data_IF_956133994364
#
_entry.id   IF_956133994364
#
_cell.length_a   1.000
_cell.length_b   1.000
_cell.length_c   1.000
_cell.angle_alpha   90.00
_cell.angle_beta   90.00
_cell.angle_gamma   90.00
#
_symmetry.space_group_name_H-M   'P 1'
#
loop_
_entity.id
_entity.type
_entity.pdbx_description
1 polymer ?
#
# COMPACT_ATOMS: atom_id res chain seq x y z
N UNK A 1 -9.41 3.39 -26.39
CA UNK A 1 -10.19 2.55 -25.21
C UNK A 1 -9.43 2.00 -24.07
N UNK A 2 -9.41 0.48 -25.04
CA UNK A 2 -8.29 -0.42 -24.08
C UNK A 2 -6.73 -0.18 -23.72
N UNK A 3 -6.09 1.01 -24.35
CA UNK A 3 -4.84 1.71 -23.78
C UNK A 3 -4.90 2.03 -22.37
N UNK A 4 -5.87 3.38 -22.78
CA UNK A 4 -6.33 4.37 -21.75
C UNK A 4 -6.79 3.97 -20.29
N UNK A 5 -7.46 2.55 -20.83
CA UNK A 5 -7.66 2.06 -19.60
C UNK A 5 -7.03 0.94 -19.17
N UNK A 6 -6.31 0.32 -19.60
CA UNK A 6 -4.83 -0.28 -19.31
C UNK A 6 -4.15 0.50 -18.02
N UNK A 7 -3.39 1.44 -18.64
CA UNK A 7 -2.59 2.32 -17.65
C UNK A 7 -3.83 3.30 -16.59
N UNK A 8 -4.69 3.34 -16.58
CA UNK A 8 -5.59 3.69 -15.35
C UNK A 8 -5.64 2.67 -14.57
N UNK A 9 -5.58 1.28 -14.90
CA UNK A 9 -5.82 0.43 -13.80
C UNK A 9 -4.75 -0.18 -13.70
N UNK A 10 -3.41 -0.35 -14.09
CA UNK A 10 -2.02 -0.15 -13.57
C UNK A 10 -1.78 0.37 -12.46
N UNK A 11 -2.02 2.06 -12.57
CA UNK A 11 -2.13 2.97 -11.52
C UNK A 11 -3.03 2.57 -10.38
N UNK A 12 -4.07 2.18 -10.37
CA UNK A 12 -4.88 2.03 -9.44
C UNK A 12 -4.47 0.93 -8.81
N UNK A 13 -3.55 -0.32 -9.31
CA UNK A 13 -3.25 -1.14 -8.62
C UNK A 13 -1.78 -1.04 -7.70
N UNK A 14 -1.02 0.37 -8.08
CA UNK A 14 -0.20 0.76 -6.92
C UNK A 14 -0.99 1.08 -5.91
N UNK A 15 -2.01 2.21 -5.90
CA UNK A 15 -2.86 2.56 -4.75
C UNK A 15 -3.72 1.14 -3.77
N UNK A 16 -4.17 0.51 -4.64
CA UNK A 16 -4.31 -0.63 -4.24
C UNK A 16 -3.35 -1.55 -3.24
N UNK A 17 -1.97 -1.67 -3.62
CA UNK A 17 -0.66 -2.10 -2.83
C UNK A 17 -0.60 -1.02 -1.19
N UNK A 18 -0.81 -0.10 -1.80
CA UNK A 18 -0.31 0.81 -0.88
C UNK A 18 -1.52 0.94 0.65
N UNK A 19 -2.68 0.50 -0.11
CA UNK A 19 -3.58 0.42 1.12
C UNK A 19 -3.59 -1.57 1.26
N UNK A 20 -3.78 -2.08 1.26
CA UNK A 20 -2.92 -3.41 2.00
C UNK A 20 -2.30 -3.00 2.00
N UNK A 21 -1.10 -2.75 1.91
CA UNK A 21 0.17 -2.49 3.02
C UNK A 21 0.01 -2.01 4.56
N UNK A 22 -0.70 -0.41 4.24
CA UNK A 22 -1.34 0.19 5.63
C UNK A 22 -2.23 -0.55 6.43
N UNK A 23 -2.96 -1.25 5.73
CA UNK A 23 -4.03 -2.34 6.58
C UNK A 23 -3.29 -2.97 7.65
N UNK A 24 -2.55 -4.11 6.73
CA UNK A 24 -1.55 -4.65 7.09
C UNK A 24 -0.80 -4.21 8.82
N UNK A 25 0.26 -3.12 8.16
CA UNK A 25 0.47 -2.48 9.54
C UNK A 25 -0.54 -1.78 10.65
N UNK A 26 -1.57 -1.68 10.25
CA UNK A 26 -2.38 -1.06 11.60
C UNK A 26 -2.57 -2.45 11.81
N UNK A 27 -3.01 -3.73 10.88
CA UNK A 27 -3.80 -4.55 11.73
C UNK A 27 -2.60 -5.39 13.03
N UNK A 28 -1.28 -5.79 12.52
CA UNK A 28 0.20 -5.92 13.12
C UNK A 28 0.17 -5.03 13.85
N UNK A 29 -0.48 -3.16 14.32
CA UNK A 29 -0.11 -2.63 15.75
C UNK A 29 -0.66 -2.82 16.66
N UNK A 30 -1.91 -3.51 16.25
CA UNK A 30 -3.02 -3.88 17.45
C UNK A 30 -4.06 -3.00 17.20
N UNK A 31 -3.57 -1.95 16.46
CA UNK A 31 -4.86 -1.19 15.84
C UNK A 31 -6.33 -0.97 15.55
N UNK A 32 -7.03 -1.11 16.45
CA UNK A 32 -8.66 -1.55 16.32
C UNK A 32 -9.53 -0.44 15.70
N UNK A 33 -9.10 0.72 15.93
CA UNK A 33 -9.80 1.98 15.37
C UNK A 33 -11.40 1.72 14.77
N UNK A 34 -12.61 2.19 14.81
CA UNK A 34 -13.54 2.31 14.16
C UNK A 34 -13.06 2.39 12.72
N UNK A 35 -13.54 1.63 11.46
CA UNK A 35 -12.78 2.22 9.72
C UNK A 35 -13.75 3.54 9.43
N UNK A 36 -13.10 4.28 9.01
CA UNK A 36 -13.38 5.59 8.56
C UNK A 36 -13.72 5.24 7.19
N UNK A 37 -14.27 6.75 6.34
CA UNK A 37 -14.53 6.61 5.10
C UNK A 37 -13.36 6.47 4.63
N UNK A 38 -13.38 5.85 2.90
CA UNK A 38 -12.11 6.29 2.13
C UNK A 38 -12.06 7.32 1.36
N UNK A 39 -11.20 8.12 1.15
CA UNK A 39 -10.70 9.20 -0.26
C UNK A 39 -11.04 8.73 -1.29
N UNK A 40 -10.75 7.46 -1.81
CA UNK A 40 -10.63 6.75 -2.84
C UNK A 40 -11.98 5.93 -3.15
N UNK A 41 -12.22 4.91 -2.61
CA UNK A 41 -12.94 4.24 -2.67
C UNK A 41 -14.53 4.20 -1.68
N UNK A 42 -15.22 3.15 -1.53
CA UNK A 42 -16.68 3.17 -0.87
C UNK A 42 -16.62 2.29 0.26
N UNK A 43 -15.23 1.89 0.63
CA UNK A 43 -15.14 0.75 1.04
C UNK A 43 -14.39 1.78 2.86
N UNK A 44 -14.80 0.88 3.99
CA UNK A 44 -14.68 1.32 5.11
C UNK A 44 -13.16 1.02 5.07
N UNK A 45 -11.67 1.87 5.31
CA UNK A 45 -10.66 2.32 5.81
C UNK A 45 -9.96 2.18 7.20
N UNK A 46 -9.27 1.76 7.51
CA UNK A 46 -8.18 2.21 8.86
C UNK A 46 -7.50 3.27 8.67
N UNK A 47 -7.55 4.44 9.76
CA UNK A 47 -7.41 5.42 10.35
C UNK A 47 -5.93 5.34 9.12
N UNK A 48 -4.96 4.45 9.62
CA UNK A 48 -3.67 4.36 8.99
C UNK A 48 -3.58 4.14 7.62
N UNK A 49 -4.09 3.20 6.90
CA UNK A 49 -4.38 2.66 5.10
C UNK A 49 -5.27 4.39 4.53
N UNK A 50 -5.97 5.10 5.44
CA UNK A 50 -6.77 6.40 5.18
C UNK A 50 -5.28 7.30 4.92
N UNK A 51 -4.46 7.52 6.14
CA UNK A 51 -3.16 8.31 5.91
C UNK A 51 -2.27 8.40 5.09
N UNK A 52 -2.06 6.97 4.54
CA UNK A 52 -0.88 6.63 3.81
C UNK A 52 -1.53 6.85 2.12
N UNK A 53 -2.94 6.49 1.76
CA UNK A 53 -3.77 6.96 0.98
C UNK A 53 -3.50 8.34 0.58
N UNK A 54 -3.95 9.26 1.69
CA UNK A 54 -3.50 10.60 1.66
C UNK A 54 -2.51 11.36 1.31
N UNK A 55 -1.41 10.60 1.91
CA UNK A 55 0.21 10.86 2.24
C UNK A 55 0.46 10.86 0.56
N UNK A 56 0.12 9.62 -0.34
CA UNK A 56 0.61 9.06 -1.60
C UNK A 56 -0.39 9.74 -2.42
N UNK A 57 -1.61 10.48 -2.47
CA UNK A 57 -2.26 11.36 -3.34
C UNK A 57 -1.25 13.06 -3.16
N UNK A 58 -1.27 13.83 -2.16
CA UNK A 58 -0.44 14.50 -1.81
C UNK A 58 0.91 14.54 -2.46
N UNK A 59 2.22 13.43 -2.53
CA UNK A 59 3.18 13.28 -3.42
C UNK A 59 3.04 13.19 -4.60
N UNK A 60 2.10 12.36 -5.14
CA UNK A 60 1.67 12.37 -6.64
C UNK A 60 1.60 13.66 -6.97
N UNK A 61 0.48 15.00 -6.38
CA UNK A 61 0.64 16.23 -6.39
C UNK A 61 1.92 16.73 -6.71
N UNK A 62 2.67 16.71 -5.61
CA UNK A 62 3.93 16.97 -4.99
C UNK A 62 5.17 17.14 -6.04
N UNK A 63 5.48 16.24 -6.83
CA UNK A 63 6.45 15.22 -7.46
C UNK A 63 5.64 15.59 -8.89
N UNK A 64 4.64 16.28 -9.25
CA UNK A 64 4.50 16.68 -10.79
C UNK A 64 3.90 15.44 -11.44
N UNK A 65 3.91 14.09 -10.91
CA UNK A 65 3.44 12.94 -11.52
C UNK A 65 2.22 13.21 -12.45
N UNK A 66 1.67 13.83 -11.53
CA UNK A 66 0.43 13.74 -12.88
C UNK A 66 0.91 14.85 -14.55
N UNK A 67 1.30 15.49 -14.48
CA UNK A 67 2.02 15.62 -15.94
C UNK A 67 2.84 14.78 -16.34
N UNK A 68 3.25 14.00 -15.71
CA UNK A 68 3.94 12.81 -16.16
C UNK A 68 2.75 11.45 -16.76
N UNK A 69 1.78 11.57 -16.05
CA UNK A 69 0.86 10.53 -16.61
C UNK A 69 0.07 11.09 -17.42
N UNK A 70 -0.25 12.77 -17.68
CA UNK A 70 -1.23 13.36 -18.93
C UNK A 70 0.21 13.19 -20.35
N UNK A 71 1.55 13.35 -20.40
CA UNK A 71 2.33 13.21 -21.34
C UNK A 71 2.23 11.42 -21.84
N UNK A 72 2.37 10.85 -20.75
CA UNK A 72 2.27 9.45 -21.23
C UNK A 72 1.26 8.68 -21.53
N UNK A 73 0.01 9.61 -21.62
CA UNK A 73 -1.09 9.17 -22.42
C UNK A 73 -1.02 9.87 -23.72
N UNK A 74 -0.52 10.98 -23.82
CA UNK A 74 -0.39 11.87 -25.25
C UNK A 74 0.47 10.95 -25.66
N UNK A 75 2.01 10.24 -25.92
CA UNK A 75 2.81 9.37 -26.11
C UNK A 75 2.27 8.09 -26.71
N UNK A 76 1.22 7.37 -25.88
CA UNK A 76 0.48 6.46 -26.08
C UNK A 76 -0.12 6.42 -27.46
N UNK A 77 -0.59 7.62 -27.87
CA UNK A 77 -1.24 8.23 -29.21
C UNK A 77 -0.30 8.12 -30.38
N UNK A 78 0.68 8.20 -30.20
CA UNK A 78 1.95 8.30 -31.41
C UNK A 78 2.53 7.40 -30.95
N UNK A 79 2.24 6.00 -30.15
CA UNK A 79 2.51 4.78 -30.17
C UNK A 79 1.76 3.72 -31.25
N UNK A 80 0.81 4.32 -31.22
CA UNK A 80 -0.63 3.07 -31.70
C UNK A 80 -0.83 3.52 -33.12
N UNK A 81 -0.70 2.87 -33.86
CA UNK A 81 -0.98 2.91 -34.94
C UNK A 81 -2.12 2.40 -35.53
N UNK A 82 -2.48 2.69 -36.47
CA UNK A 82 -4.09 2.29 -36.54
C UNK A 82 -4.58 1.52 -37.51
N UNK A 83 -3.07 0.42 -37.33
CA UNK A 83 -3.84 -1.17 -37.51
C UNK A 83 -3.32 -2.40 -36.28
N UNK A 84 -3.01 -1.43 -34.95
CA UNK A 84 -2.73 -2.13 -34.07
C UNK A 84 -3.74 -3.12 -33.44
N UNK A 85 -3.41 -4.18 -33.54
CA UNK A 85 -4.44 -4.83 -32.97
C UNK A 85 -3.63 -5.35 -31.32
N UNK A 86 -4.89 -5.32 -30.43
CA UNK A 86 -4.52 -5.00 -28.58
C UNK A 86 -4.10 -7.04 -28.86
N UNK A 87 -3.37 -7.13 -28.25
CA UNK A 87 -3.20 -8.43 -28.04
C UNK A 87 -3.64 -8.61 -26.62
N UNK A 88 -4.72 -9.30 -26.12
CA UNK A 88 -5.23 -9.42 -24.21
C UNK A 88 -4.21 -10.03 -24.11
N UNK A 89 -3.49 -11.70 -24.29
CA UNK A 89 -2.85 -12.39 -23.57
C UNK A 89 -1.09 -11.87 -22.99
N UNK A 90 -0.97 -10.83 -23.98
CA UNK A 90 -0.07 -9.97 -23.61
C UNK A 90 0.02 -8.80 -22.43
N UNK A 91 -1.28 -8.23 -22.28
CA UNK A 91 -2.07 -7.49 -21.59
C UNK A 91 -2.10 -8.18 -20.15
N UNK A 92 -2.75 -9.23 -20.64
CA UNK A 92 -2.93 -9.93 -18.82
C UNK A 92 -1.68 -10.47 -18.39
N UNK A 93 -0.70 -10.74 -19.09
CA UNK A 93 0.79 -11.09 -17.98
C UNK A 93 0.92 -9.87 -17.93
N UNK A 94 1.05 -8.76 -18.62
CA UNK A 94 2.21 -7.44 -17.86
C UNK A 94 0.74 -7.12 -16.45
N UNK A 95 0.06 -6.97 -16.42
CA UNK A 95 -0.90 -6.98 -15.33
C UNK A 95 -0.62 -7.81 -14.27
N UNK A 96 -0.65 -9.01 -14.71
CA UNK A 96 -0.40 -10.32 -13.75
C UNK A 96 1.13 -9.68 -12.84
N UNK A 97 1.97 -9.58 -13.84
CA UNK A 97 3.62 -9.51 -13.12
C UNK A 97 3.84 -7.83 -12.62
N UNK A 98 2.84 -7.01 -13.01
CA UNK A 98 2.31 -5.77 -11.90
C UNK A 98 1.54 -5.66 -10.70
N UNK A 99 0.77 -6.88 -10.70
CA UNK A 99 -0.07 -6.77 -9.54
C UNK A 99 1.08 -7.62 -8.92
N UNK A 100 1.28 -8.85 -9.40
CA UNK A 100 2.52 -9.75 -8.52
C UNK A 100 3.48 -9.16 -7.96
N UNK A 101 4.31 -8.40 -8.26
CA UNK A 101 5.16 -7.11 -7.89
C UNK A 101 4.76 -6.41 -7.10
N UNK A 102 3.57 -5.78 -6.90
CA UNK A 102 3.10 -4.52 -6.40
C UNK A 102 3.19 -4.77 -4.95
N UNK A 103 1.94 -6.10 -5.26
CA UNK A 103 1.90 -6.93 -3.84
C UNK A 103 3.20 -7.76 -2.80
N UNK A 104 3.82 -8.37 -3.49
CA UNK A 104 5.18 -9.07 -2.61
C UNK A 104 6.08 -7.47 -2.32
N UNK A 105 6.09 -6.60 -3.43
CA UNK A 105 7.39 -5.45 -2.29
C UNK A 105 6.89 -5.15 -1.11
N UNK A 106 5.23 -4.56 -1.38
CA UNK A 106 4.64 -4.09 -0.48
C UNK A 106 4.49 -4.84 0.56
N UNK A 107 3.97 -6.47 1.01
CA UNK A 107 4.46 -7.10 1.94
C UNK A 107 5.95 -7.40 2.54
N UNK A 108 7.12 -7.38 1.73
CA UNK A 108 8.19 -7.38 2.33
C UNK A 108 8.45 -5.97 2.98
N UNK A 109 7.88 -4.67 2.81
CA UNK A 109 8.04 -3.52 3.46
C UNK A 109 7.08 -3.64 4.31
N UNK A 110 5.87 -4.69 4.87
CA UNK A 110 5.21 -4.32 6.06
C UNK A 110 5.54 -5.59 6.67
N UNK A 111 7.05 -6.18 6.41
CA UNK A 111 7.42 -7.35 7.20
C UNK A 111 7.77 -7.40 8.69
N UNK A 112 8.51 -5.83 9.04
CA UNK A 112 8.75 -5.41 10.15
C UNK A 112 7.75 -5.45 11.11
N UNK A 113 6.90 -4.96 10.41
CA UNK A 113 5.46 -4.59 11.22
C UNK A 113 5.11 -6.31 11.60
N UNK A 114 4.81 -6.85 10.86
CA UNK A 114 4.61 -8.40 10.89
C UNK A 114 5.18 -9.13 12.29
N UNK A 115 6.46 -8.84 11.60
CA UNK A 115 7.28 -9.45 12.75
C UNK A 115 7.47 -9.05 14.32
N UNK A 116 7.05 -8.11 14.55
CA UNK A 116 7.32 -7.29 15.67
C UNK A 116 5.29 -7.68 16.48
N UNK A 117 4.39 -7.64 15.63
CA UNK A 117 3.02 -8.49 15.87
C UNK A 117 3.18 -9.88 16.96
N UNK A 118 4.30 -10.67 15.84
CA UNK A 118 4.17 -11.40 15.92
C UNK A 118 5.39 -12.31 17.21
N UNK A 119 6.36 -11.07 17.49
CA UNK A 119 6.88 -10.99 18.95
C UNK A 119 6.31 -10.75 20.04
N UNK A 120 5.04 -9.68 19.83
CA UNK A 120 4.45 -8.78 20.95
C UNK A 120 3.27 -10.13 21.04
N UNK A 121 2.46 -10.95 20.51
CA UNK A 121 1.28 -11.73 20.45
C UNK A 121 1.98 -12.99 21.04
N UNK A 122 3.15 -13.11 21.08
CA UNK A 122 3.71 -14.73 21.80
C UNK A 122 3.88 -13.84 23.51
N UNK A 123 4.75 -12.49 23.22
CA UNK A 123 5.15 -12.44 24.83
C UNK A 123 3.65 -12.09 25.39
N UNK A 124 2.67 -11.23 25.00
CA UNK A 124 1.32 -11.26 25.63
C UNK A 124 1.03 -12.77 25.93
N UNK A 125 1.18 -13.84 25.34
CA UNK A 125 0.59 -14.97 25.72
C UNK A 125 1.17 -15.55 26.46
N UNK A 126 2.93 -15.54 26.39
CA UNK A 126 3.58 -16.29 27.54
C UNK A 126 3.15 -15.70 28.87
N UNK A 127 3.01 -13.94 28.94
CA UNK A 127 2.26 -13.21 30.27
C UNK A 127 1.47 -14.04 30.91
N UNK A 128 0.22 -13.89 29.85
CA UNK A 128 -0.99 -14.25 29.93
C UNK A 128 -1.39 -15.51 31.11
N UNK A 129 -0.18 -16.98 30.78
CA UNK A 129 0.11 -17.98 30.77
C UNK A 129 0.60 -17.96 32.37
N UNK A 130 1.53 -16.93 32.46
CA UNK A 130 2.15 -17.07 33.99
C UNK A 130 1.46 -16.47 35.37
N UNK A 131 0.30 -15.25 34.39
CA UNK A 131 -0.46 -14.52 35.33
C UNK A 131 -1.85 -14.90 34.59
N UNK A 132 -2.67 -16.00 34.93
CA UNK A 132 -4.13 -15.98 34.75
C UNK A 132 -5.33 -15.70 35.23
N UNK A 133 -5.08 -14.96 36.47
CA UNK A 133 -5.76 -14.37 37.18
C UNK A 133 -6.53 -12.93 36.92
N UNK A 134 -5.61 -12.05 36.13
CA UNK A 134 -6.01 -10.84 35.48
C UNK A 134 -5.47 -10.91 33.70
N UNK A 135 -6.91 -10.33 32.84
CA UNK A 135 -6.88 -10.20 31.63
C UNK A 135 -5.11 -9.23 31.09
N UNK A 136 -4.41 -9.99 31.38
CA UNK A 136 -2.82 -9.27 30.65
C UNK A 136 -3.16 -8.20 29.33
N UNK A 137 -4.32 -9.03 28.36
CA UNK A 137 -4.29 -8.13 27.30
C UNK A 137 -5.13 -7.02 27.72
N UNK A 138 -5.48 -6.45 28.46
CA UNK A 138 -6.09 -5.08 28.63
C UNK A 138 -5.35 -4.14 28.56
N UNK A 139 -4.06 -4.22 29.67
CA UNK A 139 -3.22 -3.75 30.09
C UNK A 139 -2.08 -3.81 28.86
N UNK A 140 -1.42 -4.44 27.91
CA UNK A 140 -0.93 -4.45 26.92
C UNK A 140 -1.25 -3.96 26.21
N UNK A 141 -2.47 -4.15 25.65
CA UNK A 141 -3.19 -3.17 24.53
C UNK A 141 -2.68 -1.77 24.12
N UNK A 142 -2.45 -0.81 25.32
CA UNK A 142 -1.82 0.47 25.10
C UNK A 142 -0.78 0.56 24.93
N UNK A 143 0.53 -0.33 25.05
CA UNK A 143 1.80 -0.34 24.91
C UNK A 143 1.86 -1.22 23.45
N UNK A 144 1.07 -2.07 23.45
CA UNK A 144 1.05 -2.87 21.81
C UNK A 144 1.19 -1.31 20.66
N UNK A 145 0.04 -0.70 21.01
CA UNK A 145 -0.39 0.28 19.93
C UNK A 145 0.70 1.59 20.08
N UNK A 146 1.25 1.93 20.88
CA UNK A 146 2.23 2.74 21.37
C UNK A 146 3.64 2.69 20.73
N UNK A 147 4.01 1.15 20.91
CA UNK A 147 5.55 0.40 20.62
C UNK A 147 5.12 0.05 18.71
N UNK A 148 3.72 0.29 18.14
CA UNK A 148 3.49 0.01 17.09
C UNK A 148 3.76 1.21 15.97
N UNK A 149 3.22 2.61 16.60
CA UNK A 149 2.98 3.72 16.40
C UNK A 149 4.69 4.07 16.76
N UNK A 150 5.52 3.88 17.72
CA UNK A 150 6.75 4.59 17.52
C UNK A 150 7.63 3.55 16.81
N UNK A 151 7.48 2.18 16.38
CA UNK A 151 7.83 1.80 15.18
C UNK A 151 7.42 2.21 13.71
N UNK A 152 6.20 2.71 13.27
CA UNK A 152 5.56 3.45 12.48
C UNK A 152 6.04 4.76 11.85
N UNK A 153 6.49 5.27 12.87
CA UNK A 153 7.13 6.99 13.15
C UNK A 153 8.50 6.73 12.83
N UNK A 154 9.52 5.81 13.11
CA UNK A 154 10.72 5.77 12.47
C UNK A 154 10.48 5.12 10.54
N UNK A 155 9.57 4.40 10.88
CA UNK A 155 9.69 3.58 9.23
C UNK A 155 8.41 4.47 8.32
N UNK A 156 8.12 5.78 8.80
CA UNK A 156 7.09 6.64 7.44
C UNK A 156 7.74 7.21 6.76
N UNK A 157 9.42 7.68 6.90
CA UNK A 157 9.87 8.29 5.45
C UNK A 157 10.53 7.35 4.46
N UNK A 158 10.86 6.29 4.84
CA UNK A 158 11.52 5.02 4.04
C UNK A 158 9.76 4.51 3.39
N UNK A 159 8.63 4.50 4.06
CA UNK A 159 7.88 4.09 3.35
C UNK A 159 7.33 4.57 2.14
N UNK A 160 7.23 6.26 2.68
CA UNK A 160 7.11 7.21 1.48
C UNK A 160 8.14 7.14 0.46
N UNK A 161 9.18 7.40 0.65
CA UNK A 161 10.47 7.29 -0.23
C UNK A 161 10.20 6.46 -1.17
N UNK A 162 9.96 5.18 -0.35
CA UNK A 162 9.70 3.92 -1.42
C UNK A 162 8.55 3.99 -2.54
N UNK A 163 7.87 4.36 -1.97
CA UNK A 163 6.62 4.18 -2.77
C UNK A 163 6.77 5.77 -3.80
N UNK A 164 7.59 6.44 -3.31
CA UNK A 164 7.61 7.92 -4.43
C UNK A 164 8.69 7.07 -5.22
N UNK A 165 9.90 6.43 -5.58
CA UNK A 165 10.90 5.58 -6.09
C UNK A 165 9.80 4.44 -7.10
N UNK A 166 8.95 4.16 -6.59
CA UNK A 166 8.26 2.70 -7.47
C UNK A 166 7.16 2.92 -8.10
N UNK A 167 6.67 4.35 -8.07
CA UNK A 167 5.58 5.47 -8.66
C UNK A 167 7.01 5.59 -9.76
N UNK A 168 8.15 6.21 -9.93
CA UNK A 168 8.56 6.72 -10.65
C UNK A 168 8.97 5.62 -11.99
N UNK A 169 9.91 4.53 -10.85
CA UNK A 169 10.06 3.87 -11.93
C UNK A 169 9.12 2.70 -12.60
N UNK A 170 8.05 2.85 -12.26
CA UNK A 170 6.89 2.35 -13.43
C UNK A 170 6.66 3.64 -14.42
N UNK A 171 6.78 4.54 -13.71
CA UNK A 171 6.76 5.75 -14.94
C UNK A 171 7.38 5.40 -16.30
N UNK A 172 8.61 5.60 -15.54
CA UNK A 172 9.95 5.75 -16.40
C UNK A 172 10.05 4.43 -17.47
N UNK A 173 9.69 3.13 -17.53
CA UNK A 173 9.76 2.45 -17.90
C UNK A 173 8.47 2.06 -19.23
N UNK A 174 7.57 2.73 -19.35
CA UNK A 174 6.44 3.38 -20.05
C UNK A 174 5.47 2.02 -20.43
N UNK A 175 4.37 2.43 -21.28
CA UNK A 175 4.07 1.11 -21.79
C UNK A 175 4.96 0.60 -22.99
#
# INVERSE_FOLDING_TARGET
MLIGASLGVIAHVYLWALQFMATIIAMSIGYSGQPGHSVIDSMPETQIAHLFVLAAVMLFFASDLHMVTIRGLLASYDVVSPSFIPNPEAALIDYRDVLSRAFLTTLSIAAPFITYAILINIGIGLVNKLTPTIPVYFISLPFVVAGGIFLLYFLIPELLHFFSLELQDWLNRGP
#
